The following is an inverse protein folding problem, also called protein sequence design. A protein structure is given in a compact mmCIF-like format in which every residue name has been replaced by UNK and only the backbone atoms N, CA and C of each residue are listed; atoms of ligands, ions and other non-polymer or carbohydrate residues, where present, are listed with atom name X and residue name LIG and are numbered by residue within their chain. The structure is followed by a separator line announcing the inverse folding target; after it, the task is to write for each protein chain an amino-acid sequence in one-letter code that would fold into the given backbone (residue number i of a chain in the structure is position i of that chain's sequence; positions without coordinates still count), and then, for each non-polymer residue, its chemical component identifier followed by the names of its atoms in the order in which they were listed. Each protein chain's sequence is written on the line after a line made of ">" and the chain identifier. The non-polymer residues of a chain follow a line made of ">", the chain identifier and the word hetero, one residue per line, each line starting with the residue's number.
data_IF_309336709971
#
_entry.id   IF_309336709971
#
_cell.length_a   1.000
_cell.length_b   1.000
_cell.length_c   1.000
_cell.angle_alpha   90.00
_cell.angle_beta   90.00
_cell.angle_gamma   90.00
#
_symmetry.space_group_name_H-M   'P 1'
#
loop_
_entity.id
_entity.type
_entity.pdbx_description
1 polymer ?
#
# COMPACT_ATOMS: atom_id res chain seq x y z
N UNK A 1 20.29 -0.89 -29.38
CA UNK A 1 19.20 -2.53 -28.83
C UNK A 1 18.65 -1.56 -27.93
N UNK A 2 16.85 -2.01 -28.17
CA UNK A 2 15.93 -1.66 -27.88
C UNK A 2 14.58 -2.44 -26.63
N UNK A 3 15.35 -2.32 -25.68
CA UNK A 3 14.47 -3.05 -24.63
C UNK A 3 14.62 -2.81 -23.37
N UNK A 4 15.22 -1.14 -23.28
CA UNK A 4 15.07 -1.01 -21.46
C UNK A 4 13.98 -0.36 -21.00
N UNK A 5 12.61 -0.25 -21.34
CA UNK A 5 12.27 1.22 -21.20
C UNK A 5 11.01 0.82 -19.67
N UNK A 6 11.67 0.01 -19.51
CA UNK A 6 10.92 -0.33 -18.41
C UNK A 6 11.49 -1.15 -17.11
N UNK A 7 12.81 -1.72 -17.17
CA UNK A 7 13.78 -2.60 -16.45
C UNK A 7 14.32 -1.98 -15.41
N UNK A 8 14.55 -2.43 -14.01
CA UNK A 8 15.26 -2.02 -13.09
C UNK A 8 16.23 -1.36 -13.12
N UNK A 9 17.33 -1.92 -14.23
CA UNK A 9 19.14 -1.56 -13.94
C UNK A 9 19.56 -2.19 -13.75
N UNK A 10 20.87 -1.89 -13.18
CA UNK A 10 21.79 -2.22 -12.49
C UNK A 10 21.08 -2.69 -10.99
N UNK A 11 21.53 -3.89 -10.72
CA UNK A 11 20.80 -4.77 -8.93
C UNK A 11 22.27 -4.34 -7.64
N UNK A 12 23.25 -3.97 -7.70
CA UNK A 12 24.40 -4.36 -6.95
C UNK A 12 25.72 -3.38 -6.94
N UNK A 13 26.52 -3.55 -6.29
CA UNK A 13 27.86 -3.40 -7.18
C UNK A 13 28.79 -4.29 -7.57
N UNK A 14 30.11 -4.02 -7.90
CA UNK A 14 31.01 -4.60 -8.24
C UNK A 14 31.71 -5.67 -7.22
N UNK A 15 32.90 -5.01 -7.11
CA UNK A 15 33.50 -6.04 -6.34
C UNK A 15 33.51 -6.31 -4.51
N UNK A 16 32.69 -4.98 -4.08
CA UNK A 16 32.44 -4.67 -2.53
C UNK A 16 31.30 -4.06 -2.55
N UNK A 17 29.93 -4.44 -2.23
CA UNK A 17 29.64 -5.95 -1.66
C UNK A 17 29.39 -7.15 -2.26
N UNK A 18 29.64 -6.98 -3.74
CA UNK A 18 29.82 -8.30 -4.90
C UNK A 18 28.44 -9.27 -4.24
N UNK A 19 27.36 -8.51 -3.64
CA UNK A 19 25.81 -9.19 -3.66
C UNK A 19 25.36 -8.05 -3.64
N UNK A 20 23.49 -8.67 -3.76
CA UNK A 20 22.37 -7.66 -3.89
C UNK A 20 22.25 -7.56 -2.02
N UNK A 21 21.88 -6.30 -2.02
CA UNK A 21 21.33 -6.03 -0.05
C UNK A 21 19.80 -6.91 -0.10
N UNK A 22 19.78 -7.54 0.73
CA UNK A 22 18.36 -8.00 1.26
C UNK A 22 17.29 -6.92 1.50
N UNK A 23 16.04 -6.60 1.20
CA UNK A 23 15.54 -5.82 1.26
C UNK A 23 15.36 -4.61 -0.23
N UNK A 24 16.25 -5.14 -1.35
CA UNK A 24 16.42 -4.82 -2.48
C UNK A 24 14.51 -4.18 -3.19
N UNK A 25 14.18 -3.38 -3.71
CA UNK A 25 13.13 -3.29 -4.45
C UNK A 25 13.46 -3.81 -6.11
N UNK A 26 12.72 -5.19 -6.09
CA UNK A 26 12.79 -5.52 -6.91
C UNK A 26 10.99 -5.94 -7.75
N UNK A 27 10.36 -6.43 -8.82
CA UNK A 27 9.58 -6.70 -8.94
C UNK A 27 9.32 -8.17 -8.47
N UNK A 28 7.44 -8.02 -8.45
CA UNK A 28 7.28 -9.01 -7.35
C UNK A 28 5.61 -8.68 -7.25
N UNK A 29 4.76 -9.33 -6.78
CA UNK A 29 3.48 -9.00 -6.01
C UNK A 29 2.69 -7.75 -5.66
N UNK A 30 2.23 -7.06 -6.23
CA UNK A 30 1.86 -5.33 -5.22
C UNK A 30 -0.14 -5.95 -5.12
N UNK A 31 -0.23 -5.36 -3.81
CA UNK A 31 -1.24 -5.33 -3.32
C UNK A 31 -1.85 -6.50 -2.31
N UNK A 32 -3.12 -6.39 -1.69
CA UNK A 32 -3.32 -8.11 -1.56
C UNK A 32 -2.28 -8.24 0.00
N UNK A 33 -2.45 -6.64 0.64
CA UNK A 33 -1.52 -6.40 2.02
C UNK A 33 -2.50 -5.64 3.15
N UNK A 34 -1.94 -5.70 3.74
CA UNK A 34 -2.96 -5.10 4.75
C UNK A 34 -2.12 -3.59 5.28
N UNK A 35 -3.45 -2.76 4.67
CA UNK A 35 -3.13 -1.06 5.20
C UNK A 35 -3.77 -0.41 5.87
N UNK A 36 -3.39 0.75 6.36
CA UNK A 36 -3.95 1.18 7.27
C UNK A 36 -3.91 2.80 7.09
N UNK A 37 -4.66 3.56 7.05
CA UNK A 37 -4.74 4.86 6.40
C UNK A 37 -4.80 5.87 7.47
N UNK A 38 -4.19 7.01 8.03
CA UNK A 38 -4.81 7.55 9.40
C UNK A 38 -5.28 8.75 9.27
N UNK A 39 -5.39 9.01 11.02
CA UNK A 39 -6.61 11.07 10.22
C UNK A 39 -7.34 10.96 9.79
N UNK A 40 -8.44 10.30 8.89
CA UNK A 40 -9.63 10.30 8.52
C UNK A 40 -10.76 11.26 9.22
N UNK A 41 -11.07 11.84 8.76
CA UNK A 41 -12.71 12.58 9.26
C UNK A 41 -13.52 11.63 9.46
N UNK A 42 -14.09 11.50 10.32
CA UNK A 42 -16.19 10.98 10.42
C UNK A 42 -16.66 12.18 9.80
N UNK A 43 -17.52 12.38 8.50
CA UNK A 43 -18.17 13.24 8.36
C UNK A 43 -20.10 13.38 8.58
N UNK A 44 -20.61 12.12 8.74
CA UNK A 44 -21.62 11.80 9.57
C UNK A 44 -21.68 10.24 10.29
N UNK A 45 -22.66 10.00 10.83
CA UNK A 45 -22.98 9.01 11.67
C UNK A 45 -24.39 8.35 11.30
N UNK A 46 -25.16 7.76 10.37
CA UNK A 46 -26.41 7.27 10.30
C UNK A 46 -26.59 5.93 11.64
N UNK A 47 -26.97 5.87 12.83
CA UNK A 47 -27.34 5.55 13.57
C UNK A 47 -28.63 4.23 13.11
N UNK A 48 -29.30 4.45 12.00
CA UNK A 48 -30.81 3.90 11.89
C UNK A 48 -30.10 2.40 10.60
N UNK A 49 -29.92 3.12 9.76
CA UNK A 49 -29.00 2.18 8.94
C UNK A 49 -27.83 1.68 8.83
N UNK A 50 -26.96 1.83 10.15
CA UNK A 50 -25.57 1.75 10.78
C UNK A 50 -24.39 2.34 9.75
N UNK A 51 -24.58 3.37 9.05
CA UNK A 51 -24.03 3.78 8.34
C UNK A 51 -22.63 4.59 8.80
N UNK A 52 -21.42 5.07 8.27
CA UNK A 52 -20.51 5.63 7.96
C UNK A 52 -19.93 6.28 7.37
N UNK A 53 -20.31 7.88 7.10
CA UNK A 53 -19.42 8.54 6.21
C UNK A 53 -18.10 9.14 6.69
N UNK A 54 -17.04 8.51 5.69
CA UNK A 54 -15.38 8.71 5.94
C UNK A 54 -15.09 9.46 4.98
N UNK A 55 -14.64 10.75 5.10
CA UNK A 55 -14.20 11.32 3.87
C UNK A 55 -12.68 10.98 3.74
N UNK A 56 -12.69 10.41 2.19
CA UNK A 56 -11.33 10.20 1.82
C UNK A 56 -11.20 8.87 1.12
N UNK A 57 -10.31 8.19 1.52
CA UNK A 57 -10.14 6.70 0.67
C UNK A 57 -9.91 5.60 1.52
N UNK A 58 -10.29 4.56 1.25
CA UNK A 58 -10.18 3.06 2.48
C UNK A 58 -9.51 2.52 1.47
N UNK A 59 -8.57 1.45 2.21
CA UNK A 59 -7.90 0.28 1.38
C UNK A 59 -8.92 -0.58 1.04
N UNK A 60 -8.61 -1.30 0.14
CA UNK A 60 -9.58 -2.46 -0.65
C UNK A 60 -10.53 -2.48 -1.63
N UNK A 61 -11.15 -3.23 -1.61
CA UNK A 61 -12.41 -3.22 -3.17
C UNK A 61 -13.74 -2.72 -2.03
N UNK A 62 -14.47 -2.41 -2.95
CA UNK A 62 -16.08 -2.54 -2.24
C UNK A 62 -16.35 -4.02 -1.75
N UNK A 63 -16.82 -3.56 -0.84
CA UNK A 63 -16.98 -5.36 0.95
C UNK A 63 -15.96 -5.92 0.64
N UNK A 64 -14.79 -5.07 1.05
CA UNK A 64 -13.62 -5.85 1.87
C UNK A 64 -14.08 -5.41 3.76
N UNK A 65 -13.50 -6.23 4.07
CA UNK A 65 -13.70 -5.99 5.89
C UNK A 65 -13.11 -5.12 6.05
N UNK A 66 -13.09 -3.84 6.73
CA UNK A 66 -12.77 -2.78 7.45
C UNK A 66 -12.63 -3.41 9.24
N UNK A 67 -11.48 -3.07 9.97
CA UNK A 67 -11.47 -2.22 10.99
C UNK A 67 -11.49 -1.00 11.48
N UNK A 68 -12.04 -0.22 12.33
CA UNK A 68 -12.17 1.39 12.25
C UNK A 68 -11.51 1.34 13.74
N UNK A 69 -10.71 2.42 14.38
CA UNK A 69 -10.17 2.48 15.62
C UNK A 69 -9.83 3.76 15.67
N UNK A 70 -9.98 4.01 16.97
CA UNK A 70 -9.76 5.58 17.42
C UNK A 70 -8.35 5.78 16.80
N UNK A 71 -7.77 7.16 16.40
CA UNK A 71 -6.74 7.56 16.03
C UNK A 71 -5.90 7.61 16.87
N UNK A 72 -4.43 7.41 17.20
CA UNK A 72 -3.29 7.67 17.65
C UNK A 72 -2.31 8.96 17.78
#
# INVERSE_FOLDING_TARGET
>A
AGGWRRRPGSIGASADPSRVFKGKKMPGKMGAERKTVRNLKIVGVDKEENLLLIRGSLPGNKGSLLTIKSSK
#
